data_IF_001353497866
#
_entry.id   IF_001353497866
#
_cell.length_a   1.000
_cell.length_b   1.000
_cell.length_c   1.000
_cell.angle_alpha   90.00
_cell.angle_beta   90.00
_cell.angle_gamma   90.00
#
_symmetry.space_group_name_H-M   'P 1'
#
loop_
_entity.id
_entity.type
_entity.pdbx_description
1 polymer ?
#
# COMPACT_ATOMS: atom_id res chain seq x y z
N UNK A 1 6.61 -11.63 -3.91
CA UNK A 1 8.07 -11.54 -3.10
C UNK A 1 9.23 -10.95 -2.67
N UNK A 2 9.64 -10.48 -4.06
CA UNK A 2 10.14 -9.13 -3.69
C UNK A 2 9.80 -8.09 -2.98
N UNK A 3 8.68 -7.62 -3.62
CA UNK A 3 8.40 -6.34 -3.41
C UNK A 3 7.73 -6.49 -1.75
N UNK A 4 7.30 -7.42 -1.04
CA UNK A 4 6.50 -7.57 -0.10
C UNK A 4 7.91 -8.12 0.98
N UNK A 5 8.92 -8.83 0.08
CA UNK A 5 10.05 -8.69 1.28
C UNK A 5 10.75 -7.40 1.61
N UNK A 6 11.14 -6.84 0.47
CA UNK A 6 11.59 -5.50 0.62
C UNK A 6 10.51 -4.51 1.40
N UNK A 7 9.75 -4.78 2.12
CA UNK A 7 8.60 -3.62 2.42
C UNK A 7 7.78 -4.52 3.71
N UNK A 8 8.37 -5.70 4.33
CA UNK A 8 7.53 -5.89 5.12
C UNK A 8 7.53 -5.67 6.36
N UNK A 9 8.66 -5.23 7.06
CA UNK A 9 8.94 -4.18 8.01
C UNK A 9 7.54 -3.19 8.69
N UNK A 10 6.83 -2.78 7.06
CA UNK A 10 5.61 -1.29 7.71
C UNK A 10 4.54 -1.46 6.54
N UNK A 11 4.59 -2.67 5.40
CA UNK A 11 3.91 -3.01 4.64
C UNK A 11 3.27 -5.02 4.67
N UNK A 12 2.34 -4.66 4.90
CA UNK A 12 1.68 -6.33 4.91
C UNK A 12 0.43 -5.95 3.41
N UNK A 13 0.61 -6.76 2.65
CA UNK A 13 -0.13 -7.27 1.20
C UNK A 13 -1.06 -7.78 1.51
N UNK A 14 -2.60 -7.83 1.12
CA UNK A 14 -3.66 -8.51 1.19
C UNK A 14 -4.46 -8.80 0.33
N UNK A 15 -4.66 -9.64 -1.03
CA UNK A 15 -5.40 -10.18 -1.99
C UNK A 15 -7.18 -10.47 -1.91
N UNK A 16 -7.66 -9.71 -2.14
CA UNK A 16 -9.09 -10.11 -2.45
C UNK A 16 -9.35 -10.34 -3.99
N UNK A 17 -10.27 -11.70 -3.99
CA UNK A 17 -10.85 -11.79 -4.91
C UNK A 17 -12.02 -11.22 -5.53
N UNK A 18 -12.04 -10.43 -6.55
CA UNK A 18 -13.24 -9.55 -6.69
C UNK A 18 -14.43 -10.80 -7.78
N UNK A 19 -14.38 -11.69 -8.01
CA UNK A 19 -15.11 -13.00 -8.17
C UNK A 19 -15.86 -13.47 -7.12
N UNK A 20 -15.03 -13.58 -6.12
CA UNK A 20 -15.76 -13.96 -4.68
C UNK A 20 -16.71 -13.25 -3.67
N UNK A 21 -18.16 -13.39 -4.05
CA UNK A 21 -18.94 -12.36 -3.60
C UNK A 21 -18.86 -12.32 -1.97
N UNK A 22 -18.12 -13.15 -1.36
CA UNK A 22 -17.23 -12.89 0.28
C UNK A 22 -16.29 -11.46 0.48
N UNK A 23 -15.78 -10.95 -0.75
CA UNK A 23 -15.47 -9.58 -0.91
C UNK A 23 -15.80 -8.57 -1.01
N UNK A 24 -17.67 -8.97 -1.00
CA UNK A 24 -18.36 -7.61 -1.66
C UNK A 24 -18.53 -6.66 -1.10
N UNK A 25 -18.48 -6.65 0.39
CA UNK A 25 -18.32 -6.02 1.46
C UNK A 25 -17.10 -4.87 1.07
N UNK A 26 -16.30 -4.87 0.88
CA UNK A 26 -14.82 -4.74 1.26
C UNK A 26 -14.22 -3.68 -0.19
N UNK A 27 -15.14 -4.52 -1.38
CA UNK A 27 -15.33 -3.75 -2.82
C UNK A 27 -15.92 -2.78 -2.99
N UNK A 28 -17.27 -2.77 -2.20
CA UNK A 28 -18.05 -1.60 -2.21
C UNK A 28 -17.68 -0.40 -0.94
N UNK A 29 -17.22 -0.76 0.32
CA UNK A 29 -16.24 0.20 0.74
C UNK A 29 -15.16 0.89 0.54
N UNK A 30 -14.32 0.16 -0.15
CA UNK A 30 -13.61 0.49 -1.17
C UNK A 30 -13.20 1.13 -1.97
N UNK A 31 -14.80 1.31 -3.10
CA UNK A 31 -15.04 1.85 -4.07
C UNK A 31 -14.59 1.68 -5.74
N UNK A 32 -14.26 -0.50 -5.44
CA UNK A 32 -13.41 -0.82 -6.46
C UNK A 32 -14.44 -1.10 -7.64
N UNK A 33 -14.11 -0.60 -8.62
CA UNK A 33 -14.76 -0.55 -9.95
C UNK A 33 -13.82 -1.38 -11.03
N UNK A 34 -12.87 -1.55 -10.77
CA UNK A 34 -11.61 -2.73 -12.00
C UNK A 34 -10.70 -3.55 -10.74
N UNK A 35 -10.41 -3.99 -11.32
CA UNK A 35 -9.50 -5.24 -10.87
C UNK A 35 -8.05 -4.74 -12.23
N UNK A 36 -6.73 -5.21 -12.06
CA UNK A 36 -6.89 -4.78 -10.62
C UNK A 36 -6.85 -3.66 -10.21
N UNK A 37 -7.02 -3.35 -8.84
CA UNK A 37 -6.96 -2.07 -8.14
C UNK A 37 -6.38 -2.24 -6.79
N UNK A 38 -5.18 -1.35 -6.51
CA UNK A 38 -4.66 -1.32 -5.64
C UNK A 38 -4.62 -0.62 -4.46
N UNK A 39 -5.28 -0.51 -3.14
CA UNK A 39 -5.52 0.27 -2.06
C UNK A 39 -4.65 0.46 -0.96
N UNK A 40 -4.23 1.59 -0.79
CA UNK A 40 -3.31 1.80 0.56
C UNK A 40 -3.99 1.80 1.42
N UNK A 41 -4.18 1.18 2.88
CA UNK A 41 -4.75 1.29 3.79
C UNK A 41 -4.05 1.93 5.09
N UNK A 42 -4.45 2.82 6.19
CA UNK A 42 -3.75 2.83 7.41
C UNK A 42 -3.95 1.34 8.36
N UNK A 43 -3.47 1.85 9.36
CA UNK A 43 -3.93 0.69 10.49
C UNK A 43 -5.13 0.29 11.52
N UNK A 44 -5.88 1.43 10.61
CA UNK A 44 -7.78 1.75 10.89
C UNK A 44 -8.77 0.73 10.23
N UNK A 45 -7.85 0.22 8.68
CA UNK A 45 -8.46 -0.23 7.48
C UNK A 45 -9.04 1.10 6.69
N UNK A 46 -8.56 2.22 7.26
CA UNK A 46 -8.95 3.83 6.32
C UNK A 46 -8.31 3.47 4.91
N UNK A 47 -8.48 3.90 3.58
CA UNK A 47 -8.49 4.12 2.45
C UNK A 47 -7.49 5.40 2.34
N UNK A 48 -6.23 5.63 2.05
CA UNK A 48 -5.33 6.66 2.13
C UNK A 48 -5.18 6.89 0.65
N UNK A 49 -5.14 6.06 -0.07
CA UNK A 49 -4.76 5.83 -1.76
C UNK A 49 -4.97 5.10 -2.81
N UNK A 50 -5.82 5.28 -3.59
CA UNK A 50 -5.89 4.30 -4.81
C UNK A 50 -5.13 4.06 -6.21
N UNK A 51 -4.58 3.17 -6.62
CA UNK A 51 -4.40 3.58 -8.11
C UNK A 51 -5.72 3.61 -8.97
N UNK A 52 -5.04 4.33 -10.22
CA UNK A 52 -6.08 4.92 -11.14
C UNK A 52 -6.26 3.13 -12.13
N UNK A 53 -6.88 3.00 -13.08
CA UNK A 53 -7.48 2.71 -14.07
C UNK A 53 -6.04 1.75 -14.56
N UNK A 54 -5.35 0.72 -14.71
CA UNK A 54 -4.44 0.46 -15.62
C UNK A 54 -4.37 -0.32 -17.07
N UNK A 55 -3.93 0.44 -17.47
CA UNK A 55 -3.92 -0.27 -19.65
C UNK A 55 -3.07 -1.19 -19.97
N UNK A 56 -1.86 -1.03 -18.89
CA UNK A 56 -0.35 -2.40 -19.34
C UNK A 56 0.06 -2.33 -17.84
N UNK A 57 0.51 -3.34 -18.00
CA UNK A 57 1.81 -3.77 -16.94
C UNK A 57 2.70 -2.97 -16.38
N UNK A 58 2.77 -1.76 -17.21
CA UNK A 58 3.76 -0.79 -16.70
C UNK A 58 3.16 -0.20 -16.09
N UNK A 59 1.63 0.28 -16.39
CA UNK A 59 0.97 1.17 -15.62
C UNK A 59 0.60 0.75 -14.19
N UNK A 60 0.30 -0.39 -14.19
CA UNK A 60 0.77 -1.23 -13.23
C UNK A 60 1.67 -1.06 -12.06
N UNK A 61 3.10 -1.32 -12.50
CA UNK A 61 4.20 -1.12 -11.65
C UNK A 61 4.43 0.16 -11.31
N UNK A 62 4.09 1.25 -12.68
CA UNK A 62 4.68 2.34 -12.02
C UNK A 62 3.41 2.65 -11.00
N UNK A 63 1.89 2.95 -10.97
CA UNK A 63 0.79 2.64 -10.16
C UNK A 63 1.49 2.93 -8.75
N UNK A 64 2.02 1.49 -8.40
CA UNK A 64 2.28 0.67 -7.41
C UNK A 64 3.47 0.88 -6.54
N UNK A 65 4.30 1.61 -7.22
CA UNK A 65 5.27 2.32 -6.70
C UNK A 65 5.35 3.48 -6.21
N UNK A 66 4.68 4.65 -7.23
CA UNK A 66 3.85 5.70 -7.05
C UNK A 66 3.52 5.58 -5.37
N UNK A 67 2.04 4.95 -5.39
CA UNK A 67 1.94 4.70 -3.97
C UNK A 67 2.44 4.38 -3.15
N UNK A 68 3.86 3.47 -2.57
CA UNK A 68 4.69 3.28 -1.78
C UNK A 68 5.16 4.57 -1.41
N UNK A 69 5.75 5.30 -2.44
CA UNK A 69 6.53 6.20 -2.37
C UNK A 69 5.67 7.25 -1.73
N UNK A 70 4.36 7.56 -2.06
CA UNK A 70 3.56 8.77 -1.45
C UNK A 70 3.44 8.43 -0.38
N UNK A 71 3.33 7.07 0.24
CA UNK A 71 2.47 6.37 1.95
C UNK A 71 3.54 6.00 2.61
N UNK A 72 4.50 6.07 2.11
CA UNK A 72 5.66 5.00 3.17
C UNK A 72 5.87 5.96 4.19
N UNK A 73 5.57 5.45 5.76
CA UNK A 73 5.68 5.74 7.11
C UNK A 73 7.53 6.98 6.77
N UNK A 74 7.67 8.06 7.21
CA UNK A 74 9.14 8.77 7.46
C UNK A 74 9.95 7.19 8.43
N UNK A 75 10.93 6.78 8.08
CA UNK A 75 11.68 5.96 9.19
C UNK A 75 12.37 6.97 9.78
N UNK A 76 12.10 7.08 10.79
CA UNK A 76 12.52 7.35 12.10
C UNK A 76 13.81 6.74 11.86
N UNK A 77 14.67 6.77 11.27
CA UNK A 77 16.39 6.16 12.14
C UNK A 77 16.63 7.05 12.98
N UNK A 78 16.85 6.44 14.36
CA UNK A 78 16.89 7.47 15.68
C UNK A 78 17.88 7.88 15.66
N UNK A 79 18.23 9.44 15.44
CA UNK A 79 19.08 10.20 15.93
C UNK A 79 19.27 9.92 17.71
N UNK A 80 20.43 9.06 17.60
CA UNK A 80 21.09 9.32 18.75
C UNK A 80 21.53 10.67 18.75
N UNK A 81 21.61 11.44 19.71
CA UNK A 81 21.84 12.14 20.50
C UNK A 81 23.05 11.85 21.09
N UNK A 82 24.13 11.40 20.93
CA UNK A 82 25.13 11.65 21.53
C UNK A 82 25.36 12.54 22.38
N UNK A 83 25.07 12.65 22.99
CA UNK A 83 25.00 14.08 24.43
C UNK A 83 26.50 13.22 24.86
N UNK A 84 27.59 13.82 24.58
CA UNK A 84 28.86 13.77 25.16
C UNK A 84 29.60 15.14 24.82
N UNK A 85 29.20 16.18 25.33
CA UNK A 85 29.53 17.91 25.29
C UNK A 85 29.56 18.05 27.12
N UNK A 86 30.48 17.69 27.53
CA UNK A 86 31.03 18.21 29.01
C UNK A 86 31.62 17.54 30.01
#
# INVERSE_FOLDING_TARGET
MEVENRNSDWLNIVMADAENDKWLPELLHYDIKYVPCFVMLDKNGWALAKTGVPSSRLHVVAGLSHLLKLKRPPTYSGRSHSSSDR
#
